data_IF_829711468052
#
_entry.id   IF_829711468052
#
_cell.length_a   1.000
_cell.length_b   1.000
_cell.length_c   1.000
_cell.angle_alpha   90.00
_cell.angle_beta   90.00
_cell.angle_gamma   90.00
#
_symmetry.space_group_name_H-M   'P 1'
#
loop_
_entity.id
_entity.type
_entity.pdbx_description
1 polymer ?
#
# COMPACT_ATOMS: atom_id res chain seq x y z
N UNK A 1 -7.13 -6.51 21.30
CA UNK A 1 -8.49 -6.50 21.12
C UNK A 1 -8.95 -5.16 20.16
N UNK A 2 -8.40 -3.70 20.55
CA UNK A 2 -8.97 -2.75 19.63
C UNK A 2 -8.27 -2.88 18.60
N UNK A 3 -6.84 -3.32 18.43
CA UNK A 3 -6.09 -3.42 17.50
C UNK A 3 -6.46 -4.47 16.28
N UNK A 4 -7.08 -5.55 16.67
CA UNK A 4 -7.76 -6.46 15.80
C UNK A 4 -8.90 -6.12 15.70
N UNK A 5 -9.77 -5.35 16.14
CA UNK A 5 -11.04 -4.58 15.47
C UNK A 5 -10.89 -3.35 14.66
N UNK A 6 -9.89 -3.20 14.45
CA UNK A 6 -9.29 -1.97 13.46
C UNK A 6 -8.74 -3.01 12.12
N UNK A 7 -8.29 -4.10 12.39
CA UNK A 7 -7.82 -4.74 11.39
C UNK A 7 -9.05 -5.79 10.27
N UNK A 8 -10.41 -6.03 11.13
CA UNK A 8 -11.27 -6.39 11.17
C UNK A 8 -11.82 -5.53 10.04
N UNK A 9 -11.81 -4.10 10.91
CA UNK A 9 -12.64 -3.09 9.78
C UNK A 9 -11.70 -2.97 8.74
N UNK A 10 -10.65 -2.91 8.53
CA UNK A 10 -10.13 -2.73 7.10
C UNK A 10 -10.19 -4.19 6.34
N UNK A 11 -9.93 -5.55 7.06
CA UNK A 11 -10.89 -6.29 5.91
C UNK A 11 -12.02 -6.40 5.32
N UNK A 12 -12.84 -6.34 6.21
CA UNK A 12 -14.28 -5.59 5.57
C UNK A 12 -14.48 -4.38 4.58
N UNK A 13 -14.02 -3.39 4.53
CA UNK A 13 -13.75 -2.39 4.06
C UNK A 13 -13.28 -2.70 2.55
N UNK A 14 -11.98 -3.57 2.52
CA UNK A 14 -11.48 -4.40 1.25
C UNK A 14 -12.94 -5.51 0.63
N UNK A 15 -13.52 -5.95 1.33
CA UNK A 15 -14.15 -7.15 0.77
C UNK A 15 -15.69 -6.37 0.07
N UNK A 16 -15.76 -4.97 1.00
CA UNK A 16 -16.86 -4.17 0.38
C UNK A 16 -16.93 -3.33 -1.13
N UNK A 17 -15.33 -3.23 -0.48
CA UNK A 17 -14.80 -2.23 -2.49
C UNK A 17 -14.70 -3.50 -3.36
N UNK A 18 -14.09 -4.92 -2.91
CA UNK A 18 -14.15 -5.92 -4.30
C UNK A 18 -15.70 -6.19 -4.49
N UNK A 19 -16.27 -6.11 -3.79
CA UNK A 19 -18.62 -6.86 -4.01
C UNK A 19 -18.99 -5.69 -4.68
N UNK A 20 -19.40 -4.88 -3.70
CA UNK A 20 -20.56 -3.55 -3.79
C UNK A 20 -20.24 -2.79 -4.16
N UNK A 21 -18.68 -2.10 -4.23
CA UNK A 21 -18.81 -0.78 -4.85
C UNK A 21 -17.85 -1.21 -6.40
N UNK A 22 -17.72 -2.36 -6.54
CA UNK A 22 -17.20 -3.06 -7.90
C UNK A 22 -18.59 -3.69 -8.54
N UNK A 23 -19.63 -4.02 -7.97
CA UNK A 23 -20.95 -4.15 -8.85
C UNK A 23 -21.62 -2.50 -9.31
N UNK A 24 -21.33 -1.42 -8.08
CA UNK A 24 -21.65 -0.35 -8.55
C UNK A 24 -21.11 0.48 -9.86
N UNK A 25 -19.62 0.96 -9.64
CA UNK A 25 -19.06 1.37 -10.73
C UNK A 25 -19.18 0.18 -11.98
N UNK A 26 -19.21 -1.11 -11.82
CA UNK A 26 -20.04 -1.78 -13.59
C UNK A 26 -21.14 -0.88 -14.17
N UNK A 27 -22.26 -0.61 -12.95
CA UNK A 27 -23.88 0.26 -13.59
C UNK A 27 -22.99 1.45 -13.74
N UNK A 28 -22.48 1.75 -13.03
CA UNK A 28 -22.07 3.05 -14.10
C UNK A 28 -21.29 2.95 -14.91
N UNK A 29 -20.23 2.27 -15.31
CA UNK A 29 -19.69 2.05 -16.66
C UNK A 29 -20.86 1.96 -17.74
N UNK A 30 -21.54 0.56 -17.49
CA UNK A 30 -22.96 0.12 -18.54
C UNK A 30 -23.78 1.73 -18.66
N UNK A 31 -23.79 2.81 -17.87
CA UNK A 31 -24.61 3.40 -18.32
C UNK A 31 -25.99 3.68 -17.83
N UNK A 32 -26.29 2.90 -16.71
CA UNK A 32 -27.53 2.02 -15.73
C UNK A 32 -28.04 3.30 -15.21
N UNK A 33 -28.94 3.89 -15.85
CA UNK A 33 -29.78 5.33 -15.30
C UNK A 33 -30.72 4.91 -14.06
N UNK A 34 -30.59 3.74 -13.49
CA UNK A 34 -32.15 3.25 -12.92
C UNK A 34 -31.18 3.74 -11.31
N UNK A 35 -32.29 4.11 -10.33
CA UNK A 35 -32.32 4.72 -9.03
C UNK A 35 -31.95 3.63 -8.27
N UNK A 36 -31.36 3.86 -7.17
CA UNK A 36 -30.76 2.72 -6.19
C UNK A 36 -32.42 2.12 -5.48
N UNK A 37 -32.34 1.17 -4.90
CA UNK A 37 -33.08 0.87 -3.60
C UNK A 37 -33.45 2.34 -3.12
N UNK A 38 -32.40 2.98 -2.41
CA UNK A 38 -32.17 4.53 -1.87
C UNK A 38 -32.81 5.05 -2.82
N UNK A 39 -33.24 5.40 -3.78
CA UNK A 39 -33.48 6.01 -4.56
C UNK A 39 -32.90 7.38 -5.62
N UNK A 40 -31.61 7.31 -5.23
CA UNK A 40 -29.83 7.72 -5.62
C UNK A 40 -29.78 7.41 -6.91
N UNK A 41 -29.14 8.01 -7.96
CA UNK A 41 -28.56 7.51 -9.14
C UNK A 41 -27.20 7.02 -8.55
N UNK A 42 -26.68 5.64 -9.56
CA UNK A 42 -25.54 5.11 -9.00
C UNK A 42 -24.08 5.89 -8.96
N UNK A 43 -23.93 6.64 -9.24
CA UNK A 43 -22.98 7.82 -9.52
C UNK A 43 -23.02 8.87 -8.33
N UNK A 44 -24.15 9.48 -8.08
CA UNK A 44 -24.52 9.88 -6.42
C UNK A 44 -23.90 9.06 -5.11
N UNK A 45 -24.63 8.09 -5.11
CA UNK A 45 -24.41 6.66 -4.55
C UNK A 45 -23.08 6.69 -4.14
N UNK A 46 -21.94 6.05 -5.16
CA UNK A 46 -20.73 6.37 -5.53
C UNK A 46 -19.82 7.86 -4.59
N UNK A 47 -20.44 8.43 -4.90
CA UNK A 47 -19.46 9.36 -4.17
C UNK A 47 -19.71 9.93 -2.91
N UNK A 48 -21.20 9.76 -2.39
CA UNK A 48 -21.39 9.56 -0.83
C UNK A 48 -20.42 8.59 -0.55
N UNK A 49 -20.23 7.09 -1.00
CA UNK A 49 -19.92 6.29 -0.28
C UNK A 49 -18.16 6.49 -0.33
N UNK A 50 -17.92 7.13 -1.34
CA UNK A 50 -16.07 7.81 -0.75
C UNK A 50 -15.99 8.90 -0.02
N UNK A 51 -16.76 9.64 0.37
CA UNK A 51 -16.78 10.61 1.04
C UNK A 51 -17.15 10.30 2.63
N UNK A 52 -17.92 8.90 3.06
CA UNK A 52 -18.09 8.28 3.97
C UNK A 52 -17.34 7.30 4.06
N UNK A 53 -16.43 6.53 3.58
CA UNK A 53 -15.14 5.72 3.58
C UNK A 53 -14.05 6.61 3.85
N UNK A 54 -14.00 7.66 3.60
CA UNK A 54 -12.81 8.60 4.19
C UNK A 54 -12.70 8.95 5.18
N UNK A 55 -14.02 9.73 5.56
CA UNK A 55 -14.01 9.87 7.13
C UNK A 55 -13.59 8.74 7.96
N UNK A 56 -13.97 7.42 7.93
CA UNK A 56 -13.98 6.25 8.34
C UNK A 56 -12.32 5.78 8.35
N UNK A 57 -11.76 5.91 7.03
CA UNK A 57 -10.25 5.44 7.05
C UNK A 57 -9.47 6.39 8.14
N UNK A 58 -9.80 8.14 7.85
CA UNK A 58 -9.21 9.05 8.87
C UNK A 58 -9.46 8.77 10.04
N UNK A 59 -10.64 8.39 10.48
CA UNK A 59 -10.90 7.97 12.12
C UNK A 59 -9.92 6.65 12.36
N UNK A 60 -10.14 5.64 11.62
CA UNK A 60 -9.13 4.63 11.70
C UNK A 60 -7.98 4.81 12.13
N UNK A 61 -7.51 5.56 10.91
CA UNK A 61 -5.98 5.89 11.00
C UNK A 61 -5.82 6.57 12.45
N UNK A 62 -7.10 8.18 12.74
CA UNK A 62 -6.20 8.38 14.08
C UNK A 62 -6.38 7.65 15.32
N UNK A 63 -7.49 6.63 15.28
CA UNK A 63 -7.25 5.77 16.74
C UNK A 63 -5.85 4.89 16.47
N UNK A 64 -5.84 4.46 15.23
CA UNK A 64 -4.45 3.94 15.75
C UNK A 64 -3.12 4.42 16.35
N UNK A 65 -2.95 5.50 15.47
CA UNK A 65 -1.73 6.52 15.27
C UNK A 65 -1.99 7.11 17.15
N UNK A 66 -2.95 7.74 17.36
CA UNK A 66 -3.30 8.67 18.95
C UNK A 66 -3.51 7.61 19.84
N UNK A 67 -3.93 6.80 20.05
CA UNK A 67 -4.82 5.25 20.98
C UNK A 67 -3.85 4.59 21.14
N UNK A 68 -3.90 3.32 20.20
CA UNK A 68 -3.34 2.46 19.68
C UNK A 68 -1.88 2.44 20.07
N UNK A 69 -1.07 2.87 19.32
CA UNK A 69 -0.07 2.67 19.12
C UNK A 69 0.59 3.34 20.24
N UNK A 70 0.43 4.44 21.10
CA UNK A 70 0.54 4.92 22.57
C UNK A 70 0.89 3.41 23.48
N UNK A 71 -0.65 3.23 23.22
CA UNK A 71 -0.86 1.84 24.69
C UNK A 71 0.01 0.73 24.55
N UNK A 72 0.60 0.44 22.83
CA UNK A 72 1.28 -0.68 22.81
C UNK A 72 2.30 -0.20 22.78
N UNK A 73 3.18 1.08 22.63
CA UNK A 73 4.48 1.24 23.36
C UNK A 73 4.87 1.17 25.02
N UNK A 74 3.76 1.48 25.81
CA UNK A 74 3.37 1.21 26.96
C UNK A 74 3.81 -0.08 27.40
N UNK A 75 3.00 -1.28 26.62
CA UNK A 75 3.05 -2.75 26.70
C UNK A 75 4.42 -3.38 26.18
N UNK A 76 5.39 -2.33 25.42
CA UNK A 76 7.03 -2.23 25.73
C UNK A 76 6.71 -2.85 23.72
N UNK A 77 6.16 -2.60 23.06
CA UNK A 77 5.26 -3.23 21.72
C UNK A 77 5.81 -1.75 20.90
N UNK A 78 6.52 -1.80 20.24
CA UNK A 78 7.04 -0.05 19.47
C UNK A 78 7.35 -0.79 17.79
N UNK A 79 6.18 -0.01 16.64
CA UNK A 79 6.63 -0.17 15.50
C UNK A 79 7.49 1.34 15.26
N UNK A 80 8.36 1.01 14.70
CA UNK A 80 9.38 2.25 14.38
C UNK A 80 9.21 2.40 12.73
N UNK A 81 9.95 3.98 13.07
CA UNK A 81 10.46 4.22 11.14
C UNK A 81 12.21 4.41 11.17
N UNK A 82 12.42 4.27 10.42
CA UNK A 82 14.25 4.67 9.85
C UNK A 82 14.65 5.22 11.01
N UNK A 83 14.04 6.34 11.01
CA UNK A 83 14.95 7.21 11.38
C UNK A 83 14.66 7.36 12.95
N UNK A 84 13.93 6.37 13.60
CA UNK A 84 14.08 5.91 15.07
C UNK A 84 14.89 5.20 15.42
N UNK A 85 16.07 4.24 14.21
CA UNK A 85 16.40 3.97 14.80
C UNK A 85 18.04 3.93 15.33
N UNK A 86 18.39 3.03 16.27
CA UNK A 86 19.68 3.05 16.24
C UNK A 86 21.07 2.67 14.90
N UNK A 87 22.19 3.34 15.13
CA UNK A 87 23.02 3.05 14.17
C UNK A 87 23.37 1.23 13.97
N UNK A 88 23.34 1.31 15.16
CA UNK A 88 23.55 -0.35 14.93
C UNK A 88 22.38 -1.09 14.48
N UNK A 89 21.32 -0.72 14.76
CA UNK A 89 20.13 -0.91 14.16
C UNK A 89 20.35 -1.20 12.32
N UNK A 90 20.15 0.24 12.19
CA UNK A 90 20.26 0.91 10.87
C UNK A 90 21.48 -0.75 10.20
N UNK A 91 22.54 -0.57 11.24
CA UNK A 91 23.32 -1.72 9.95
C UNK A 91 23.27 -3.05 10.06
N UNK A 92 22.33 -3.61 10.89
CA UNK A 92 21.64 -4.95 10.73
C UNK A 92 20.84 -4.70 9.33
N UNK A 93 19.50 -3.84 9.63
CA UNK A 93 19.00 -3.67 8.20
C UNK A 93 19.51 -3.39 6.88
N UNK A 94 20.57 -2.81 6.99
CA UNK A 94 21.40 -3.12 5.76
C UNK A 94 21.92 -4.12 5.08
N UNK A 95 22.54 -4.50 6.42
CA UNK A 95 22.48 -6.64 6.44
C UNK A 95 21.52 -7.42 5.52
N UNK A 96 20.62 -7.43 6.34
CA UNK A 96 19.18 -7.81 6.09
C UNK A 96 19.08 -7.58 4.53
N UNK A 97 19.17 -6.31 4.36
CA UNK A 97 18.37 -6.04 3.60
C UNK A 97 19.50 -6.66 2.10
N UNK A 98 20.94 -6.39 1.78
CA UNK A 98 21.53 -6.71 0.91
C UNK A 98 21.44 -8.36 0.89
N UNK A 99 21.25 -9.15 1.80
CA UNK A 99 21.67 -10.65 1.85
C UNK A 99 20.31 -11.27 1.62
N UNK A 100 19.13 -11.03 1.91
CA UNK A 100 17.62 -11.42 2.02
C UNK A 100 16.43 -10.64 1.48
N UNK A 101 16.36 -9.68 1.47
CA UNK A 101 15.49 -8.86 0.32
C UNK A 101 15.91 -8.10 -0.40
N UNK A 102 16.85 -7.98 -1.01
CA UNK A 102 17.53 -7.31 -2.08
C UNK A 102 17.12 -8.14 -3.43
N UNK A 103 17.60 -9.72 -2.95
CA UNK A 103 17.48 -10.59 -4.26
C UNK A 103 16.32 -11.11 -4.42
N UNK A 104 14.81 -10.80 -3.87
CA UNK A 104 13.61 -11.10 -3.84
C UNK A 104 12.89 -9.83 -4.28
N UNK A 105 13.30 -8.75 -4.73
CA UNK A 105 12.73 -7.84 -4.84
C UNK A 105 12.67 -7.60 -6.74
N UNK A 106 11.41 -7.50 -7.33
CA UNK A 106 11.90 -7.28 -9.00
C UNK A 106 10.84 -5.90 -8.77
N UNK A 107 11.87 -4.94 -8.77
CA UNK A 107 11.45 -3.78 -9.84
C UNK A 107 11.19 -3.27 -10.83
N UNK A 108 10.08 -2.58 -11.24
CA UNK A 108 9.58 -2.42 -12.67
C UNK A 108 9.05 -1.24 -13.17
N UNK A 109 10.21 -0.37 -13.64
CA UNK A 109 10.26 0.95 -14.20
C UNK A 109 8.69 0.85 -15.42
N UNK A 110 8.23 1.82 -15.30
CA UNK A 110 7.03 2.01 -16.76
C UNK A 110 7.51 2.99 -17.70
N UNK A 111 8.01 2.73 -18.54
CA UNK A 111 8.10 3.31 -19.83
C UNK A 111 7.26 3.13 -21.26
N UNK A 112 7.20 3.86 -22.24
CA UNK A 112 6.21 3.44 -23.53
C UNK A 112 6.68 2.36 -23.74
N UNK A 113 7.48 1.45 -23.96
CA UNK A 113 7.73 -0.01 -24.20
C UNK A 113 7.55 -0.74 -22.80
N UNK A 114 6.87 -0.36 -21.88
CA UNK A 114 6.88 -1.22 -20.61
C UNK A 114 5.66 -0.78 -20.26
N UNK A 115 4.60 -1.48 -20.82
CA UNK A 115 3.05 -0.39 -20.21
C UNK A 115 3.03 -0.59 -18.65
N UNK A 116 2.29 0.08 -18.13
CA UNK A 116 1.84 -0.09 -16.47
C UNK A 116 1.79 -1.47 -15.95
N UNK A 117 2.05 -2.03 -14.99
CA UNK A 117 2.36 -3.47 -14.81
C UNK A 117 1.22 -3.77 -13.83
N UNK A 118 0.33 -5.09 -14.23
CA UNK A 118 -0.93 -5.51 -13.19
C UNK A 118 -0.15 -5.53 -11.58
N UNK A 119 -1.30 -4.75 -11.32
CA UNK A 119 -1.55 -4.86 -9.30
C UNK A 119 -2.15 -5.91 -9.00
N UNK A 120 -1.74 -6.96 -8.39
CA UNK A 120 -2.19 -7.96 -7.66
C UNK A 120 -3.14 -6.96 -6.16
N UNK A 121 -4.60 -7.69 -6.57
CA UNK A 121 -4.98 -7.36 -5.42
C UNK A 121 -4.83 -7.15 -3.60
N UNK A 122 -4.82 -6.16 -2.75
CA UNK A 122 -4.10 -6.23 -1.51
C UNK A 122 -2.54 -6.10 -1.41
N UNK A 123 -2.05 -6.16 -2.72
CA UNK A 123 -0.72 -6.56 -2.56
C UNK A 123 -0.25 -4.90 -2.14
N UNK A 124 0.64 -4.80 -1.39
CA UNK A 124 1.32 -3.62 -0.78
C UNK A 124 2.66 -3.40 -2.00
N UNK A 125 3.01 -1.87 -2.07
CA UNK A 125 3.85 -1.43 -2.91
C UNK A 125 4.36 -0.08 -2.83
N UNK A 126 5.67 0.23 -3.56
CA UNK A 126 5.89 1.73 -3.42
C UNK A 126 5.92 1.83 -4.63
N UNK A 127 5.20 3.27 -5.11
CA UNK A 127 4.94 3.77 -6.41
C UNK A 127 6.34 4.52 -6.19
N UNK A 128 7.25 5.02 -7.22
CA UNK A 128 8.85 5.70 -7.12
C UNK A 128 8.89 6.74 -8.15
N UNK A 129 8.89 7.75 -8.22
CA UNK A 129 9.12 8.37 -9.36
C UNK A 129 10.67 9.36 -9.08
N UNK A 130 11.34 8.89 -10.22
CA UNK A 130 12.66 8.63 -10.81
C UNK A 130 12.93 9.56 -11.92
N UNK A 131 14.26 10.13 -11.64
CA UNK A 131 14.75 11.28 -12.54
C UNK A 131 15.94 10.83 -12.94
N UNK A 132 16.12 10.62 -14.82
CA UNK A 132 17.75 10.54 -14.99
C UNK A 132 18.18 11.63 -14.95
N UNK A 133 19.71 11.89 -14.29
CA UNK A 133 20.43 13.01 -13.70
C UNK A 133 20.96 13.32 -14.99
N UNK A 134 21.03 12.69 -16.22
CA UNK A 134 21.90 12.70 -17.52
C UNK A 134 20.87 13.53 -18.37
N UNK A 135 19.91 13.09 -18.67
CA UNK A 135 18.72 13.40 -19.64
C UNK A 135 17.23 14.55 -19.18
N UNK A 136 17.39 14.69 -17.59
CA UNK A 136 16.65 15.12 -16.94
C UNK A 136 14.89 14.58 -17.31
N UNK A 137 15.11 13.58 -18.02
CA UNK A 137 13.88 12.60 -17.68
C UNK A 137 13.00 12.34 -16.54
N UNK A 138 12.10 12.26 -16.51
CA UNK A 138 11.37 11.43 -15.29
C UNK A 138 10.84 9.89 -15.68
N UNK A 139 10.65 8.63 -14.83
CA UNK A 139 10.12 7.98 -15.35
C UNK A 139 9.36 7.90 -13.67
N UNK A 140 8.14 6.60 -13.77
CA UNK A 140 7.47 5.82 -12.45
C UNK A 140 7.99 4.45 -12.66
N UNK A 141 8.42 4.09 -11.18
CA UNK A 141 8.42 2.88 -11.13
C UNK A 141 7.89 2.21 -9.89
N UNK A 142 7.71 1.10 -10.30
CA UNK A 142 6.81 0.21 -8.69
C UNK A 142 7.50 -0.78 -7.98
N UNK A 143 7.95 -0.84 -6.95
CA UNK A 143 8.18 -2.07 -5.66
C UNK A 143 7.27 -2.97 -5.23
N UNK A 144 7.22 -4.18 -5.45
CA UNK A 144 6.35 -4.89 -4.57
C UNK A 144 7.09 -5.24 -3.35
N UNK A 145 6.27 -5.15 -2.77
CA UNK A 145 6.63 -5.71 -1.17
C UNK A 145 6.55 -7.52 -1.41
N UNK A 146 7.12 -7.65 -0.77
CA UNK A 146 7.79 -9.11 -1.37
C UNK A 146 6.30 -10.00 0.38
N UNK A 147 5.33 -10.45 0.11
CA UNK A 147 4.77 -11.14 0.51
C UNK A 147 5.46 -12.62 1.67
N UNK A 148 6.49 -12.73 0.97
CA UNK A 148 6.93 -14.25 1.19
C UNK A 148 7.87 -14.04 2.82
N UNK A 149 8.07 -12.61 2.40
CA UNK A 149 8.92 -11.56 3.71
C UNK A 149 7.51 -11.26 4.95
N UNK A 150 8.54 -11.39 6.33
CA UNK A 150 7.92 -11.14 7.53
C UNK A 150 7.32 -9.74 7.13
N UNK A 151 6.08 -8.78 7.34
CA UNK A 151 5.67 -7.77 7.04
C UNK A 151 6.58 -6.66 8.08
N UNK A 152 6.39 -6.95 9.84
CA UNK A 152 7.72 -6.16 10.40
C UNK A 152 8.06 -7.32 10.75
N UNK A 153 9.73 -6.54 10.70
CA UNK A 153 10.82 -7.49 10.67
C UNK A 153 11.41 -6.56 12.85
N UNK A 154 11.78 -7.91 13.17
CA UNK A 154 12.21 -7.62 14.66
C UNK A 154 12.79 -7.27 14.60
N UNK A 155 13.64 -6.28 15.56
CA UNK A 155 14.74 -5.17 15.88
C UNK A 155 15.21 -6.00 16.92
N UNK A 156 14.87 -6.21 17.93
CA UNK A 156 14.73 -6.72 18.97
C UNK A 156 13.81 -6.90 19.76
N UNK A 157 13.64 -6.96 21.39
CA UNK A 157 12.58 -7.67 21.96
C UNK A 157 11.33 -6.19 21.84
N UNK A 158 10.40 -6.91 21.30
CA UNK A 158 9.01 -5.56 21.55
C UNK A 158 9.26 -4.16 20.30
N UNK A 159 10.52 -4.49 19.99
CA UNK A 159 11.27 -3.53 18.68
C UNK A 159 10.41 -3.79 16.97
N UNK A 160 10.08 -3.19 16.36
CA UNK A 160 9.46 -3.84 14.72
C UNK A 160 9.72 -2.43 14.01
N UNK A 161 10.29 -2.78 12.54
CA UNK A 161 10.33 -2.32 11.53
C UNK A 161 9.34 -2.79 10.25
N UNK A 162 8.25 -1.53 9.77
CA UNK A 162 7.72 -2.29 8.40
C UNK A 162 9.07 -2.37 7.55
N UNK A 163 8.71 -3.50 6.79
CA UNK A 163 9.32 -4.03 5.50
C UNK A 163 9.70 -3.35 4.68
N UNK A 164 8.39 -2.61 4.15
CA UNK A 164 8.54 -1.57 2.99
C UNK A 164 9.47 -0.42 3.58
N UNK A 165 9.34 0.31 5.28
CA UNK A 165 10.71 1.15 5.41
C UNK A 165 11.79 1.27 4.75
N UNK A 166 12.18 -0.49 4.96
CA UNK A 166 13.35 -0.89 4.97
C UNK A 166 13.83 -0.91 3.50
N UNK A 167 12.66 -1.20 2.39
CA UNK A 167 12.99 -1.32 0.74
C UNK A 167 12.96 0.60 0.44
N UNK A 168 12.01 1.36 1.06
CA UNK A 168 11.72 2.42 1.07
C UNK A 168 13.55 3.45 1.18
N UNK A 169 14.25 2.76 1.93
CA UNK A 169 15.38 3.18 2.18
C UNK A 169 16.27 2.99 1.22
N UNK A 170 16.35 1.70 0.64
CA UNK A 170 17.54 1.14 -0.48
C UNK A 170 17.03 1.45 -1.37
N UNK A 171 15.72 1.97 -2.07
CA UNK A 171 15.58 2.44 -3.41
C UNK A 171 16.82 2.76 -4.68
N UNK A 172 17.91 3.90 -4.33
CA UNK A 172 18.89 4.07 -4.90
C UNK A 172 19.63 2.78 -5.33
N UNK A 173 19.47 2.07 -4.35
CA UNK A 173 20.49 0.80 -4.46
C UNK A 173 19.70 -0.59 -5.82
N UNK A 174 18.20 -0.22 -5.79
CA UNK A 174 17.47 -0.84 -6.63
C UNK A 174 17.43 -0.02 -7.94
N UNK A 175 17.62 1.15 -8.24
CA UNK A 175 17.53 1.88 -9.27
C UNK A 175 19.31 2.57 -9.40
N UNK A 176 19.89 2.20 -9.66
CA UNK A 176 21.38 2.70 -9.86
C UNK A 176 21.60 3.10 -11.68
N UNK A 177 21.94 4.57 -11.14
CA UNK A 177 22.24 5.78 -12.19
C UNK A 177 20.64 6.90 -12.17
N UNK A 178 20.07 6.20 -11.31
CA UNK A 178 19.10 6.93 -11.15
C UNK A 178 18.52 8.04 -9.94
N UNK A 179 18.24 9.12 -10.19
CA UNK A 179 17.61 10.21 -8.97
C UNK A 179 16.27 9.49 -8.48
N UNK A 180 16.28 9.30 -7.02
CA UNK A 180 15.30 8.78 -6.23
C UNK A 180 14.33 10.31 -6.00
N UNK A 181 13.15 10.76 -6.37
CA UNK A 181 12.74 11.89 -6.51
C UNK A 181 11.86 12.08 -5.33
N UNK A 182 11.18 10.96 -4.59
CA UNK A 182 10.00 10.79 -4.21
C UNK A 182 9.16 9.41 -4.04
N UNK A 183 8.74 8.61 -3.17
CA UNK A 183 8.20 7.62 -3.47
C UNK A 183 7.05 7.93 -2.35
N UNK A 184 5.52 6.74 -2.54
CA UNK A 184 4.76 6.45 -1.77
C UNK A 184 4.50 4.96 -1.39
N UNK A 185 3.79 4.45 -0.56
CA UNK A 185 3.53 3.72 -0.21
C UNK A 185 1.72 3.40 -0.45
N UNK A 186 1.40 2.14 -1.84
CA UNK A 186 0.02 2.24 -1.90
C UNK A 186 -0.46 0.86 -1.87
N UNK A 187 -1.75 0.67 -1.86
CA UNK A 187 -2.68 -0.91 -2.04
C UNK A 187 -3.72 -0.46 -2.99
N UNK A 188 -3.60 -1.94 -3.76
CA UNK A 188 -4.70 -1.60 -4.73
C UNK A 188 -5.85 -2.63 -4.27
N UNK A 189 -7.11 -2.27 -4.16
CA UNK A 189 -8.04 -2.86 -3.79
C UNK A 189 -8.78 -3.62 -5.44
N UNK A 190 -9.17 -4.43 -5.80
CA UNK A 190 -9.69 -5.14 -7.47
C UNK A 190 -10.70 -5.75 -7.18
N UNK A 191 -11.73 -5.90 -8.19
CA UNK A 191 -12.59 -6.52 -8.41
C UNK A 191 -11.93 -7.96 -8.41
N UNK A 192 -12.65 -9.32 -7.70
CA UNK A 192 -12.13 -10.70 -8.05
C UNK A 192 -13.31 -10.96 -9.25
N UNK A 193 -14.35 -10.69 -9.38
CA UNK A 193 -14.99 -11.33 -10.61
C UNK A 193 -14.45 -11.65 -12.13
N UNK A 194 -13.67 -12.43 -12.72
CA UNK A 194 -13.49 -12.70 -13.40
C UNK A 194 -14.32 -12.49 -14.66
N UNK A 195 -14.20 -11.11 -15.92
CA UNK A 195 -14.81 -11.43 -16.54
C UNK A 195 -14.67 -12.37 -17.59
N UNK A 196 -15.37 -13.30 -17.90
CA UNK A 196 -15.02 -14.39 -18.47
C UNK A 196 -15.77 -13.50 -20.29
N UNK A 197 -14.05 -12.68 -20.97
CA UNK A 197 -15.18 -12.42 -22.18
C UNK A 197 -14.97 -13.49 -23.42
N UNK A 198 -16.23 -14.07 -23.46
CA UNK A 198 -16.50 -15.15 -24.52
C UNK A 198 -16.55 -14.77 -25.79
N UNK A 199 -15.76 -15.31 -26.70
CA UNK A 199 -14.67 -14.79 -27.69
C UNK A 199 -16.23 -14.99 -29.05
#
# INVERSE_FOLDING_TARGET
ERAKFLAIFSSNLDEFFMVRVAGLKRRIAAGVAVPTVNGKMPGELHNELLDKVSELVAEQSRVFQEEIRPELAEEGIQILRWDQLTASEKDKMRALFAERIFPVLTPLAVDPSHPFPYISGLSINLAVLLKNPQTGGRQFARVKVPPVLSRLVKLAEGRFLPLEEIIARHLGQLFTGMQVISYTTFRVTRNEDIEVEED
#
